data_IF_328968926573
#
_entry.id   IF_328968926573
#
_cell.length_a   1.000
_cell.length_b   1.000
_cell.length_c   1.000
_cell.angle_alpha   90.00
_cell.angle_beta   90.00
_cell.angle_gamma   90.00
#
_symmetry.space_group_name_H-M   'P 1'
#
loop_
_entity.id
_entity.type
_entity.pdbx_description
1 polymer ?
#
# COMPACT_ATOMS: atom_id res chain seq x y z
N UNK A 1 18.60 9.24 22.20
CA UNK A 1 18.84 9.77 20.98
C UNK A 1 20.29 9.22 20.52
N UNK A 2 20.25 8.30 19.81
CA UNK A 2 22.19 8.28 19.56
C UNK A 2 22.33 9.72 19.13
N UNK A 3 23.53 9.76 19.34
CA UNK A 3 24.30 11.62 18.58
C UNK A 3 25.26 11.15 17.13
N UNK A 4 24.75 11.40 16.32
CA UNK A 4 25.17 10.61 14.48
C UNK A 4 26.50 12.25 14.53
N UNK A 5 26.17 13.04 15.11
CA UNK A 5 27.28 14.43 15.03
C UNK A 5 28.43 13.45 15.53
N UNK A 6 29.15 12.89 16.20
CA UNK A 6 30.15 12.42 16.77
C UNK A 6 30.62 11.18 15.79
N UNK A 7 31.77 11.13 15.63
CA UNK A 7 33.03 10.39 14.79
C UNK A 7 32.69 8.36 15.04
N UNK A 8 32.76 8.41 16.44
CA UNK A 8 32.97 7.24 17.34
C UNK A 8 31.47 7.09 16.72
N UNK A 9 30.54 7.56 17.18
CA UNK A 9 28.94 7.14 16.99
C UNK A 9 28.78 6.35 15.54
N UNK A 10 29.44 7.38 14.74
CA UNK A 10 28.77 6.69 13.48
C UNK A 10 29.57 6.04 12.96
N UNK A 11 30.49 5.83 13.34
CA UNK A 11 32.16 4.41 13.00
C UNK A 11 31.00 3.37 14.00
N UNK A 12 30.46 3.61 14.62
CA UNK A 12 29.79 2.25 15.21
C UNK A 12 28.54 1.90 14.51
N UNK A 13 27.36 2.87 14.17
CA UNK A 13 26.85 2.25 13.44
C UNK A 13 26.83 1.94 11.82
N UNK A 14 28.16 1.97 11.08
CA UNK A 14 28.50 1.51 10.09
C UNK A 14 29.31 0.02 10.20
N UNK A 15 30.31 0.39 11.34
CA UNK A 15 30.77 -1.37 11.82
C UNK A 15 29.53 -2.68 12.34
N UNK A 16 28.61 -1.74 12.70
CA UNK A 16 27.49 -2.89 12.87
C UNK A 16 26.72 -3.28 11.70
N UNK A 17 26.17 -2.09 10.86
CA UNK A 17 25.77 -2.62 9.01
C UNK A 17 26.71 -3.69 8.83
N UNK A 18 27.67 -3.40 8.84
CA UNK A 18 29.03 -4.26 8.37
C UNK A 18 28.69 -5.48 8.80
N UNK A 19 28.65 -5.64 9.95
CA UNK A 19 28.92 -6.76 10.58
C UNK A 19 27.41 -7.62 10.48
N UNK A 20 25.90 -6.99 10.01
CA UNK A 20 25.11 -7.98 9.95
C UNK A 20 25.18 -8.36 8.38
N UNK A 21 26.01 -7.48 7.22
CA UNK A 21 25.96 -7.93 6.09
C UNK A 21 26.97 -9.38 5.74
N UNK A 22 28.30 -9.14 6.20
CA UNK A 22 29.29 -9.81 6.38
C UNK A 22 29.21 -11.40 7.17
N UNK A 23 28.52 -10.96 8.28
CA UNK A 23 29.13 -12.31 9.33
C UNK A 23 27.15 -12.68 9.65
N UNK A 24 26.30 -12.01 9.13
CA UNK A 24 24.91 -12.36 8.96
C UNK A 24 24.53 -12.97 7.97
N UNK A 25 25.00 -12.18 6.78
CA UNK A 25 24.40 -12.09 5.04
C UNK A 25 23.29 -11.63 5.17
N UNK A 26 22.67 -10.29 5.58
CA UNK A 26 21.68 -9.99 5.66
C UNK A 26 21.70 -9.20 4.53
N UNK A 27 20.55 -8.94 3.84
CA UNK A 27 20.40 -8.44 2.44
C UNK A 27 20.62 -6.80 2.12
N UNK A 28 20.21 -6.35 3.55
CA UNK A 28 19.38 -4.90 3.33
C UNK A 28 18.55 -4.60 4.68
N UNK A 29 18.41 -3.56 4.91
CA UNK A 29 17.94 -3.14 5.96
C UNK A 29 16.50 -1.83 6.15
N UNK A 30 15.91 -1.88 7.04
CA UNK A 30 14.58 -0.89 7.37
C UNK A 30 14.98 -0.22 8.45
N UNK A 31 15.23 1.02 8.13
CA UNK A 31 15.78 2.29 9.34
C UNK A 31 14.29 2.50 9.95
N UNK A 32 14.45 2.07 11.51
CA UNK A 32 13.01 2.53 12.15
C UNK A 32 13.25 4.14 12.46
N UNK A 33 12.58 5.07 12.17
CA UNK A 33 12.13 7.01 12.71
C UNK A 33 13.40 6.98 12.16
N UNK A 34 14.10 6.34 10.24
CA UNK A 34 15.08 6.87 9.96
C UNK A 34 15.94 8.09 9.85
N UNK A 35 14.66 9.44 9.85
CA UNK A 35 15.04 10.77 10.29
C UNK A 35 16.36 10.69 10.84
N UNK A 36 16.07 10.53 11.91
CA UNK A 36 17.44 10.58 12.79
C UNK A 36 19.04 10.26 12.13
N UNK A 37 18.93 9.41 11.36
CA UNK A 37 20.03 9.13 10.58
C UNK A 37 20.80 10.52 9.81
N UNK A 38 19.87 11.29 9.59
CA UNK A 38 20.42 12.34 8.91
C UNK A 38 20.34 14.01 9.99
N UNK A 39 20.29 13.36 11.08
CA UNK A 39 20.34 14.61 12.84
C UNK A 39 21.99 14.55 12.76
N UNK A 40 22.65 15.43 12.16
CA UNK A 40 23.60 15.83 12.14
C UNK A 40 23.82 17.39 13.41
N UNK A 41 22.88 17.96 13.34
CA UNK A 41 22.19 18.87 13.94
C UNK A 41 21.13 19.24 14.19
N UNK A 42 20.41 19.81 15.15
CA UNK A 42 19.17 19.62 15.16
C UNK A 42 17.85 19.88 14.33
N UNK A 43 18.31 19.94 13.09
CA UNK A 43 16.97 19.26 11.72
C UNK A 43 18.21 18.37 10.96
N UNK A 44 17.21 17.94 10.29
CA UNK A 44 17.51 16.93 8.73
C UNK A 44 18.49 17.44 7.57
N UNK A 45 19.48 16.68 7.82
CA UNK A 45 20.64 17.02 6.62
C UNK A 45 20.68 16.01 5.29
N UNK A 46 20.11 15.75 4.20
CA UNK A 46 19.97 14.98 3.11
C UNK A 46 21.78 14.63 3.40
N UNK A 47 22.59 15.53 3.42
CA UNK A 47 24.24 15.47 2.89
C UNK A 47 24.85 15.38 4.33
N UNK A 48 24.01 14.62 5.24
CA UNK A 48 24.89 14.24 6.67
C UNK A 48 26.10 12.85 6.70
N UNK A 49 27.13 13.22 6.94
CA UNK A 49 28.13 12.38 7.32
C UNK A 49 28.26 11.07 7.05
N UNK A 50 27.21 10.57 8.12
CA UNK A 50 26.64 9.05 7.99
C UNK A 50 26.07 8.37 6.52
N UNK A 51 25.46 8.68 6.02
CA UNK A 51 25.02 8.78 4.63
C UNK A 51 26.22 8.42 3.63
N UNK A 52 27.21 9.54 3.51
CA UNK A 52 28.33 9.04 3.29
C UNK A 52 29.43 8.17 3.48
N UNK A 53 29.15 7.79 5.05
CA UNK A 53 30.49 6.94 5.44
C UNK A 53 30.06 5.49 5.13
N UNK A 54 28.24 5.60 5.19
CA UNK A 54 27.66 4.70 4.41
C UNK A 54 28.44 4.07 3.31
N UNK A 55 28.04 4.95 2.04
CA UNK A 55 28.45 5.21 0.97
C UNK A 55 29.72 4.71 0.32
N UNK A 56 30.56 4.84 1.52
CA UNK A 56 32.12 4.76 1.30
C UNK A 56 32.67 3.24 1.84
N UNK A 57 31.71 2.54 2.47
CA UNK A 57 31.62 1.34 3.36
C UNK A 57 31.78 0.38 1.66
N UNK A 58 32.38 -0.55 1.76
CA UNK A 58 32.63 -1.62 0.09
C UNK A 58 31.18 -1.92 0.50
N UNK A 59 30.98 -2.97 2.40
CA UNK A 59 30.11 -4.19 1.77
C UNK A 59 28.54 -3.47 1.93
N UNK A 60 28.59 -2.61 2.17
CA UNK A 60 27.46 -1.82 2.21
C UNK A 60 26.45 -1.36 0.71
N UNK A 61 27.42 -1.38 -0.87
CA UNK A 61 27.35 -0.88 -1.81
C UNK A 61 26.37 -1.28 -2.68
N UNK A 62 25.89 -2.97 -2.17
CA UNK A 62 24.94 -3.91 -2.90
C UNK A 62 23.83 -4.24 -1.89
N UNK A 63 23.80 -3.44 -0.56
CA UNK A 63 22.66 -3.87 0.47
C UNK A 63 21.06 -3.02 0.03
N UNK A 64 19.72 -3.07 0.42
CA UNK A 64 18.81 -2.47 0.43
C UNK A 64 18.91 -1.90 1.21
N UNK A 65 18.27 -0.35 1.47
CA UNK A 65 18.16 0.71 2.03
C UNK A 65 16.97 0.67 2.49
N UNK A 66 16.22 1.08 3.48
CA UNK A 66 14.73 1.67 3.21
C UNK A 66 14.74 2.28 4.34
N UNK A 67 14.00 3.39 4.29
CA UNK A 67 13.94 4.07 5.56
C UNK A 67 11.79 4.62 5.92
N UNK A 68 12.01 4.36 7.34
CA UNK A 68 10.35 5.33 7.93
C UNK A 68 11.22 6.60 7.62
N UNK A 69 10.66 7.39 6.69
CA UNK A 69 11.40 9.02 6.58
C UNK A 69 10.49 10.06 7.41
N UNK A 70 10.66 9.40 8.81
CA UNK A 70 10.32 10.56 9.44
C UNK A 70 10.54 10.00 11.03
N UNK A 71 10.47 11.05 11.89
CA UNK A 71 10.56 10.89 13.27
C UNK A 71 9.56 12.38 14.20
N UNK A 72 9.80 12.08 15.49
CA UNK A 72 8.90 12.44 16.16
C UNK A 72 9.33 14.30 16.93
N UNK A 73 10.65 14.10 16.14
CA UNK A 73 11.48 15.39 16.08
C UNK A 73 11.18 16.69 15.72
N UNK A 74 11.52 17.94 15.76
CA UNK A 74 11.00 19.61 14.93
C UNK A 74 11.51 18.78 13.26
N UNK A 75 10.77 19.50 12.15
CA UNK A 75 11.01 18.95 11.04
C UNK A 75 10.67 17.39 10.77
N UNK A 76 10.47 16.70 11.79
CA UNK A 76 11.15 14.99 11.20
C UNK A 76 10.08 14.58 10.44
N UNK A 77 9.30 15.28 9.48
CA UNK A 77 8.69 14.48 8.26
C UNK A 77 10.09 14.67 7.15
N UNK A 78 10.19 14.07 6.42
CA UNK A 78 11.25 14.04 5.36
C UNK A 78 10.63 12.82 4.41
N UNK A 79 9.49 12.60 4.12
CA UNK A 79 9.62 11.52 3.29
C UNK A 79 9.94 12.45 1.42
N UNK A 80 10.50 11.42 0.40
CA UNK A 80 11.34 11.89 -0.27
C UNK A 80 12.42 12.38 -0.51
N UNK A 81 13.17 13.07 0.88
CA UNK A 81 14.09 14.10 1.02
C UNK A 81 15.20 12.63 1.52
N UNK A 82 15.15 11.08 1.58
CA UNK A 82 16.17 10.29 2.06
C UNK A 82 17.51 10.52 0.49
N UNK A 83 18.67 10.02 0.60
CA UNK A 83 19.78 10.23 0.22
C UNK A 83 18.83 8.60 -1.34
N UNK A 84 18.91 9.02 -2.84
CA UNK A 84 18.85 8.66 -4.05
C UNK A 84 19.08 6.86 -3.79
N UNK A 85 19.32 6.02 -2.83
CA UNK A 85 20.16 4.93 -2.72
C UNK A 85 19.09 4.45 -1.31
N UNK A 86 18.11 5.15 -0.86
CA UNK A 86 16.66 4.43 0.09
C UNK A 86 15.93 4.63 -0.98
N UNK A 87 15.42 3.73 -0.13
CA UNK A 87 13.47 3.65 -0.53
C UNK A 87 13.18 4.01 0.60
N UNK A 88 12.08 4.76 0.23
CA UNK A 88 11.02 5.09 1.73
C UNK A 88 9.55 4.71 1.93
N UNK A 89 9.33 4.74 3.13
CA UNK A 89 7.92 4.07 3.26
C UNK A 89 7.22 5.02 2.85
N UNK A 90 5.95 4.99 2.08
CA UNK A 90 5.31 5.84 1.38
C UNK A 90 3.72 6.14 2.60
N UNK A 91 3.82 6.53 3.33
CA UNK A 91 2.78 7.12 4.48
C UNK A 91 1.41 7.79 3.33
N UNK A 92 1.54 8.09 2.67
CA UNK A 92 1.07 9.03 1.56
C UNK A 92 -0.04 7.77 0.54
N UNK A 93 0.92 7.19 0.46
CA UNK A 93 -0.07 6.33 -0.87
C UNK A 93 -1.10 5.58 0.60
N UNK A 94 -0.37 4.66 1.38
CA UNK A 94 -1.13 3.92 2.94
C UNK A 94 -2.30 5.06 2.98
N UNK A 95 -2.45 6.49 3.52
CA UNK A 95 -3.87 6.86 4.03
C UNK A 95 -4.43 7.02 2.82
N UNK A 96 -4.19 7.95 1.40
CA UNK A 96 -4.76 8.29 0.13
C UNK A 96 -5.51 7.17 -0.11
N UNK A 97 -5.31 5.78 -0.41
CA UNK A 97 -5.86 4.86 -0.99
C UNK A 97 -6.50 4.19 0.09
N UNK A 98 -6.19 4.34 1.24
CA UNK A 98 -7.04 3.51 2.75
C UNK A 98 -8.33 4.55 2.21
N UNK A 99 -8.38 5.98 2.60
CA UNK A 99 -9.39 7.06 2.02
C UNK A 99 -10.10 6.86 0.92
N UNK A 100 -9.57 6.47 -0.40
CA UNK A 100 -10.21 6.07 -1.37
C UNK A 100 -11.02 4.90 -1.40
N UNK A 101 -10.93 3.70 -1.01
CA UNK A 101 -11.66 2.94 -0.61
C UNK A 101 -12.63 2.77 0.50
N UNK A 102 -12.42 2.92 1.87
CA UNK A 102 -13.16 3.25 2.79
C UNK A 102 -14.13 4.27 2.91
N UNK A 103 -13.88 5.45 2.31
CA UNK A 103 -14.67 6.60 2.94
C UNK A 103 -15.52 7.32 1.66
N UNK A 104 -16.44 7.71 1.46
CA UNK A 104 -17.78 7.75 1.24
C UNK A 104 -17.23 8.49 -0.22
N UNK A 105 -16.51 9.70 0.29
CA UNK A 105 -15.48 10.43 -1.10
C UNK A 105 -14.49 10.15 -1.44
N UNK A 106 -14.06 9.73 -2.36
CA UNK A 106 -12.57 9.84 -2.62
C UNK A 106 -11.91 11.05 -3.34
N UNK A 107 -10.47 11.10 -3.55
CA UNK A 107 -9.91 11.95 -4.55
C UNK A 107 -9.45 11.10 -5.86
N UNK A 108 -10.02 10.83 -6.96
CA UNK A 108 -9.56 10.22 -8.22
C UNK A 108 -8.14 10.61 -8.51
N UNK A 109 -7.38 11.60 -8.90
CA UNK A 109 -6.49 12.28 -9.11
C UNK A 109 -5.29 11.59 -8.09
N UNK A 110 -5.55 11.73 -6.67
CA UNK A 110 -4.88 11.28 -5.14
C UNK A 110 -4.55 10.03 -5.51
N UNK A 111 -5.53 9.22 -5.73
CA UNK A 111 -5.41 7.51 -6.45
C UNK A 111 -4.56 7.49 -7.42
N UNK A 112 -4.86 8.00 -8.76
CA UNK A 112 -3.65 7.98 -9.79
C UNK A 112 -2.60 8.29 -9.82
N UNK A 113 -2.21 10.05 -9.16
CA UNK A 113 -0.90 9.70 -8.73
C UNK A 113 0.08 8.80 -7.72
N UNK A 114 -0.89 7.98 -6.87
CA UNK A 114 -0.52 7.43 -5.93
C UNK A 114 -0.01 5.99 -6.95
N UNK A 115 -1.09 5.59 -6.92
CA UNK A 115 -1.12 4.36 -8.37
C UNK A 115 0.16 4.15 -9.62
N UNK A 116 0.17 5.25 -9.91
CA UNK A 116 1.58 5.47 -10.68
C UNK A 116 2.85 5.53 -9.96
N UNK A 117 2.90 5.40 -8.70
CA UNK A 117 4.00 5.47 -8.29
C UNK A 117 4.74 6.61 -7.57
N UNK A 118 3.80 7.61 -7.04
CA UNK A 118 4.12 8.79 -5.85
C UNK A 118 4.51 9.61 -6.71
N UNK A 119 4.76 9.86 -8.21
CA UNK A 119 6.15 10.66 -8.51
C UNK A 119 6.18 12.41 -8.10
N UNK A 120 5.21 12.92 -7.56
CA UNK A 120 5.33 14.18 -7.20
C UNK A 120 6.24 13.87 -6.23
N UNK A 121 6.26 13.10 -5.44
CA UNK A 121 6.89 13.00 -4.20
C UNK A 121 8.37 12.19 -4.32
N UNK A 122 8.87 11.60 -5.69
CA UNK A 122 9.65 10.54 -5.45
C UNK A 122 10.61 10.63 -6.97
N UNK A 123 9.89 11.50 -7.94
CA UNK A 123 9.97 11.63 -8.93
C UNK A 123 10.74 13.06 -9.42
N UNK A 124 11.89 13.18 -8.82
CA UNK A 124 12.96 13.88 -8.76
C UNK A 124 14.64 12.96 -9.09
N UNK A 125 15.20 14.12 -9.66
CA UNK A 125 16.74 13.69 -10.00
C UNK A 125 17.04 12.44 -10.78
N UNK A 126 17.82 11.83 -10.36
CA UNK A 126 17.85 10.09 -10.83
C UNK A 126 17.01 8.78 -10.45
N UNK A 127 16.05 9.38 -9.08
CA UNK A 127 15.43 8.35 -8.51
C UNK A 127 14.08 7.43 -8.94
N UNK A 128 14.63 6.31 -9.48
CA UNK A 128 13.60 5.08 -9.97
C UNK A 128 12.40 5.01 -9.21
N UNK A 129 10.86 4.36 -9.66
CA UNK A 129 10.13 4.24 -8.92
C UNK A 129 9.89 3.44 -7.44
N UNK A 130 11.23 1.83 -8.17
CA UNK A 130 11.26 1.36 -6.91
C UNK A 130 11.47 1.76 -5.05
N UNK A 131 11.87 3.18 -5.40
CA UNK A 131 12.08 4.10 -4.15
C UNK A 131 11.11 4.24 -3.08
N UNK A 132 9.36 4.11 -3.97
CA UNK A 132 8.12 4.38 -3.03
C UNK A 132 8.64 2.90 -2.86
N UNK A 133 8.06 2.47 -1.45
CA UNK A 133 7.38 1.07 -0.91
C UNK A 133 6.12 1.81 -0.25
N UNK A 134 5.62 1.37 -1.03
CA UNK A 134 3.94 0.84 -1.00
C UNK A 134 3.52 -0.03 0.28
N UNK A 135 2.98 0.50 0.88
CA UNK A 135 1.70 -0.16 1.87
C UNK A 135 0.74 0.09 1.99
N UNK A 136 -0.19 -0.67 2.54
CA UNK A 136 -2.05 -0.62 3.28
C UNK A 136 -1.91 -0.45 4.76
N UNK A 137 -0.59 -1.52 5.04
CA UNK A 137 -0.78 -1.63 6.36
C UNK A 137 0.57 -2.02 6.95
N UNK A 138 0.53 -2.20 8.41
CA UNK A 138 2.35 -2.36 8.94
C UNK A 138 2.40 -2.97 10.23
N UNK A 139 3.26 -3.06 10.98
CA UNK A 139 2.76 -3.20 12.34
C UNK A 139 2.35 -2.16 13.20
N UNK A 140 2.71 -1.29 12.86
CA UNK A 140 2.08 0.22 13.55
C UNK A 140 0.89 0.39 12.85
N UNK A 141 -0.50 0.74 13.52
CA UNK A 141 -1.78 0.43 13.22
C UNK A 141 -2.22 -1.14 12.99
N UNK A 142 -4.14 -0.86 11.98
CA UNK A 142 -4.66 -1.80 12.01
C UNK A 142 -4.20 -3.08 10.86
N UNK A 143 -4.12 -4.35 11.47
CA UNK A 143 -4.16 -5.27 10.09
C UNK A 143 -5.35 -4.60 8.85
N UNK A 144 -5.11 -5.33 8.07
CA UNK A 144 -5.97 -5.07 7.05
C UNK A 144 -7.61 -5.42 6.99
N UNK A 145 -7.46 -6.65 7.65
CA UNK A 145 -8.56 -7.44 8.82
C UNK A 145 -9.66 -5.98 9.64
N UNK A 146 -8.77 -5.64 10.40
CA UNK A 146 -9.02 -4.74 11.39
C UNK A 146 -9.22 -3.37 10.64
N UNK A 147 -8.66 -2.89 9.33
CA UNK A 147 -9.10 -1.50 8.89
C UNK A 147 -10.74 -1.95 8.28
N UNK A 148 -10.97 -2.60 7.80
CA UNK A 148 -12.24 -2.92 7.04
C UNK A 148 -13.47 -3.43 8.82
N UNK A 149 -12.88 -3.57 9.81
CA UNK A 149 -13.86 -3.80 10.88
C UNK A 149 -14.12 -2.66 12.09
N UNK A 150 -13.05 -1.96 12.27
CA UNK A 150 -13.17 -0.79 13.43
C UNK A 150 -12.82 -0.01 12.91
N UNK A 151 -13.88 0.90 13.84
CA UNK A 151 -13.67 2.95 13.33
C UNK A 151 -12.77 3.08 14.37
N UNK A 152 -12.81 2.59 15.96
CA UNK A 152 -11.97 2.64 16.53
C UNK A 152 -11.00 1.92 17.06
N UNK A 153 -9.73 2.22 18.22
CA UNK A 153 -8.93 1.77 18.44
C UNK A 153 -9.37 0.72 19.89
N UNK A 154 -8.82 -0.22 19.88
CA UNK A 154 -9.25 -0.86 21.31
C UNK A 154 -7.83 -1.85 21.83
N UNK A 155 -7.22 -0.80 22.23
CA UNK A 155 -5.87 -0.86 22.90
C UNK A 155 -5.79 -1.13 24.25
N UNK A 156 -7.13 -1.39 25.04
CA UNK A 156 -7.22 -1.62 26.39
C UNK A 156 -6.34 -2.30 26.89
N UNK A 157 -5.98 -3.89 26.07
CA UNK A 157 -4.92 -4.57 26.38
C UNK A 157 -3.64 -4.03 26.89
N UNK A 158 -3.08 -3.23 26.09
CA UNK A 158 -2.10 -2.84 26.48
C UNK A 158 -1.91 -1.66 27.98
N UNK A 159 -2.66 -1.35 28.57
CA UNK A 159 -2.64 -0.98 29.74
C UNK A 159 -2.84 0.67 29.70
N UNK A 160 -3.03 0.89 28.96
CA UNK A 160 -2.74 2.53 28.84
C UNK A 160 -4.27 3.30 28.38
N UNK A 161 -5.48 2.73 28.99
CA UNK A 161 -6.80 3.18 29.07
C UNK A 161 -6.83 3.67 27.38
N UNK A 162 -6.40 2.60 26.48
CA UNK A 162 -6.60 3.18 25.29
C UNK A 162 -5.66 4.56 24.36
N UNK A 163 -4.97 4.81 25.45
CA UNK A 163 -4.69 6.52 25.46
C UNK A 163 -3.66 6.34 23.76
N UNK A 164 -2.95 4.87 24.49
CA UNK A 164 -1.73 4.54 23.68
C UNK A 164 -2.15 4.12 22.19
N UNK A 165 -1.51 4.42 20.50
CA UNK A 165 -1.38 4.14 19.16
C UNK A 165 -2.38 5.27 18.34
N UNK A 166 -2.33 5.02 17.28
CA UNK A 166 -2.61 6.54 16.11
C UNK A 166 -4.27 6.43 16.55
N UNK A 167 -4.76 8.10 16.70
CA UNK A 167 -6.31 7.71 16.68
C UNK A 167 -6.64 8.16 15.22
N UNK A 168 -6.36 8.21 13.98
CA UNK A 168 -6.69 8.24 13.25
C UNK A 168 -6.38 7.28 12.02
N UNK A 169 -7.20 6.53 11.55
CA UNK A 169 -6.87 5.10 10.91
C UNK A 169 -7.35 5.32 9.50
N UNK A 170 -8.00 6.19 9.03
CA UNK A 170 -9.12 5.60 8.31
C UNK A 170 -9.84 4.76 7.79
N UNK A 171 -9.95 4.01 8.42
CA UNK A 171 -10.67 3.13 8.69
C UNK A 171 -12.37 2.83 8.47
N UNK A 172 -13.10 1.97 8.03
CA UNK A 172 -14.65 1.83 8.20
C UNK A 172 -14.94 0.32 8.62
N UNK A 173 -16.07 0.34 9.95
CA UNK A 173 -16.11 -1.05 9.87
C UNK A 173 -17.31 -1.77 9.59
N UNK A 174 -17.92 -0.86 7.70
CA UNK A 174 -19.12 -1.43 7.00
C UNK A 174 -20.35 -1.55 8.16
N UNK A 175 -20.24 -0.72 9.23
CA UNK A 175 -21.97 -0.77 10.14
C UNK A 175 -22.11 -1.38 11.07
N UNK A 176 -20.85 -2.29 11.62
CA UNK A 176 -20.66 -3.12 12.56
C UNK A 176 -19.12 -2.88 13.36
N UNK A 177 -19.29 -2.60 14.83
CA UNK A 177 -17.95 -2.56 15.53
C UNK A 177 -17.65 -3.66 15.59
N UNK A 178 -15.97 -4.62 15.40
CA UNK A 178 -15.72 -5.84 15.98
C UNK A 178 -15.54 -6.43 14.55
N UNK A 179 -14.67 -7.90 14.44
CA UNK A 179 -13.92 -8.52 13.16
C UNK A 179 -14.87 -10.04 13.51
N UNK A 180 -15.57 -9.53 14.48
CA UNK A 180 -16.24 -11.34 14.85
C UNK A 180 -17.97 -11.41 15.09
N UNK A 181 -18.62 -12.23 13.75
CA UNK A 181 -19.83 -11.92 13.38
C UNK A 181 -20.57 -12.82 13.24
N UNK A 182 -21.70 -12.97 13.36
CA UNK A 182 -22.57 -14.20 13.08
C UNK A 182 -23.06 -14.25 11.91
N UNK A 183 -22.38 -15.00 10.96
CA UNK A 183 -22.84 -15.11 9.45
C UNK A 183 -23.71 -15.88 9.36
N UNK A 184 -24.57 -16.31 10.29
CA UNK A 184 -26.08 -16.98 10.47
C UNK A 184 -27.48 -15.64 10.12
N UNK A 185 -26.72 -14.81 10.52
CA UNK A 185 -27.50 -13.56 10.45
C UNK A 185 -27.30 -12.54 9.13
N UNK A 186 -28.54 -12.55 8.06
CA UNK A 186 -28.17 -11.96 7.04
C UNK A 186 -27.64 -10.51 6.57
N UNK A 187 -28.07 -9.35 7.70
CA UNK A 187 -27.14 -8.11 7.97
C UNK A 187 -25.56 -8.40 7.94
N UNK A 188 -25.33 -9.21 8.88
CA UNK A 188 -23.92 -9.28 9.57
C UNK A 188 -23.15 -10.33 8.10
N UNK A 189 -23.50 -11.01 7.27
CA UNK A 189 -23.12 -11.43 6.35
C UNK A 189 -23.03 -10.97 5.41
N UNK A 190 -23.73 -9.94 4.93
CA UNK A 190 -23.67 -9.01 4.60
C UNK A 190 -22.61 -7.93 4.67
N UNK A 191 -22.17 -7.75 5.67
CA UNK A 191 -20.99 -6.60 6.81
C UNK A 191 -20.15 -7.46 5.95
N UNK A 192 -19.75 -8.63 6.41
CA UNK A 192 -18.93 -9.28 6.16
C UNK A 192 -18.13 -9.70 4.55
N UNK A 193 -19.06 -10.02 4.01
CA UNK A 193 -19.00 -9.74 2.32
C UNK A 193 -18.24 -8.28 1.61
N UNK A 194 -19.04 -7.19 2.29
CA UNK A 194 -18.60 -5.95 2.03
C UNK A 194 -17.02 -5.81 2.55
N UNK A 195 -16.36 -6.29 3.76
CA UNK A 195 -15.24 -5.89 4.22
C UNK A 195 -14.53 -6.99 3.08
N UNK A 196 -14.92 -8.29 2.73
CA UNK A 196 -13.86 -9.04 2.02
C UNK A 196 -13.45 -8.36 0.38
N UNK A 197 -14.66 -7.70 0.16
CA UNK A 197 -14.20 -7.10 -1.02
C UNK A 197 -13.24 -5.66 -0.50
N UNK A 198 -13.70 -4.78 0.33
CA UNK A 198 -12.79 -4.16 0.53
C UNK A 198 -11.51 -4.07 0.74
N UNK A 199 -10.80 -5.30 1.30
CA UNK A 199 -9.59 -6.00 1.85
C UNK A 199 -9.26 -6.24 0.27
N UNK A 200 -9.94 -7.35 -0.35
CA UNK A 200 -9.53 -7.40 -1.70
C UNK A 200 -9.04 -6.41 -2.51
N UNK A 201 -9.61 -5.50 -2.62
CA UNK A 201 -9.71 -4.29 -3.57
C UNK A 201 -8.25 -3.36 -3.07
N UNK A 202 -8.12 -3.65 -1.43
CA UNK A 202 -6.79 -2.63 -1.06
C UNK A 202 -5.81 -3.35 -1.60
N UNK A 203 -5.70 -4.94 -1.23
CA UNK A 203 -4.51 -5.70 -1.81
C UNK A 203 -4.72 -5.88 -3.23
N UNK A 204 -5.77 -5.64 -4.01
CA UNK A 204 -5.24 -5.66 -5.63
C UNK A 204 -4.63 -3.79 -5.89
N UNK A 205 -5.10 -2.88 -4.96
CA UNK A 205 -4.45 -1.69 -5.53
C UNK A 205 -2.83 -1.46 -4.55
N UNK A 206 -2.51 -2.43 -3.53
CA UNK A 206 -1.45 -2.52 -3.34
C UNK A 206 -0.14 -3.39 -3.78
N UNK A 207 -0.77 -4.46 -4.47
CA UNK A 207 0.29 -4.81 -5.28
C UNK A 207 0.06 -4.96 -6.57
N UNK A 208 -0.91 -4.00 -7.44
CA UNK A 208 -0.71 -3.48 -8.76
C UNK A 208 -0.50 -2.13 -8.84
N UNK A 209 -0.21 -1.31 -8.08
CA UNK A 209 0.20 0.03 -8.25
C UNK A 209 1.91 -0.02 -8.44
N UNK A 210 2.52 0.94 -8.90
CA UNK A 210 4.00 1.23 -9.59
C UNK A 210 4.85 1.42 -8.22
N UNK A 211 6.05 1.03 -8.23
CA UNK A 211 6.61 0.85 -6.94
C UNK A 211 6.89 -0.64 -6.23
N UNK A 212 7.58 -0.31 -4.93
CA UNK A 212 7.82 -1.74 -4.10
C UNK A 212 6.29 -1.99 -3.38
N UNK A 213 5.99 -2.65 -3.43
CA UNK A 213 4.79 -3.28 -2.72
C UNK A 213 5.46 -3.91 -1.33
N UNK A 214 4.94 -3.47 -0.37
CA UNK A 214 4.88 -4.26 1.36
C UNK A 214 3.78 -4.70 1.84
N UNK A 215 3.88 -6.04 2.03
CA UNK A 215 2.65 -6.47 2.45
C UNK A 215 2.92 -7.14 3.62
N UNK A 216 1.70 -6.87 4.85
CA UNK A 216 2.14 -7.03 5.92
C UNK A 216 1.33 -8.58 6.36
N UNK A 217 2.53 -9.59 7.10
CA UNK A 217 1.84 -10.95 7.10
C UNK A 217 0.76 -11.14 7.68
N UNK A 218 0.14 -12.23 7.30
CA UNK A 218 -1.27 -11.99 7.87
C UNK A 218 -2.38 -11.58 6.97
N UNK A 219 -2.48 -10.25 6.44
CA UNK A 219 -3.46 -9.88 5.95
C UNK A 219 -3.96 -10.56 4.39
N UNK A 220 -3.02 -11.29 4.01
CA UNK A 220 -3.44 -12.35 2.96
C UNK A 220 -4.43 -13.34 3.17
N UNK A 221 -4.59 -13.38 4.49
CA UNK A 221 -5.48 -14.27 5.09
C UNK A 221 -6.21 -13.66 6.11
N UNK A 222 -6.61 -12.67 6.02
CA UNK A 222 -7.15 -11.92 7.38
C UNK A 222 -7.20 -11.88 8.65
N UNK A 223 -5.88 -11.94 9.34
CA UNK A 223 -5.21 -11.83 10.09
C UNK A 223 -6.03 -10.61 11.12
N UNK A 224 -6.03 -10.54 12.02
CA UNK A 224 -7.41 -9.74 13.05
C UNK A 224 -5.80 -9.68 14.37
N UNK A 225 -5.61 -8.53 15.38
CA UNK A 225 -5.43 -8.08 16.24
C UNK A 225 -7.10 -7.54 17.32
N UNK A 226 -7.94 -8.11 17.16
CA UNK A 226 -9.35 -7.90 17.23
C UNK A 226 -9.45 -6.05 17.82
N UNK A 227 -9.03 -5.13 16.73
CA UNK A 227 -9.00 -4.11 17.07
C UNK A 227 -7.75 -2.98 17.80
N UNK A 228 -7.21 -4.21 18.08
CA UNK A 228 -5.78 -3.45 18.49
C UNK A 228 -4.90 -2.74 17.55
N UNK A 229 -4.65 -1.33 17.57
CA UNK A 229 -3.89 -1.18 16.67
C UNK A 229 -2.53 -0.58 16.90
N UNK A 230 -2.01 -0.90 18.36
CA UNK A 230 -0.66 -0.90 18.53
C UNK A 230 0.04 -1.87 19.40
N UNK A 231 -0.18 -3.13 18.67
CA UNK A 231 0.25 -4.57 19.63
C UNK A 231 1.70 -4.81 20.31
N UNK A 232 2.36 -3.20 20.32
CA UNK A 232 3.90 -3.92 20.93
C UNK A 232 4.55 -4.48 21.77
N UNK A 233 3.39 -4.56 22.65
CA UNK A 233 3.54 -5.11 24.21
C UNK A 233 2.61 -6.60 24.16
N UNK A 234 2.16 -6.76 23.25
CA UNK A 234 1.11 -8.11 22.90
C UNK A 234 1.99 -9.21 22.61
N UNK A 235 2.70 -9.98 23.16
CA UNK A 235 3.41 -11.67 23.06
C UNK A 235 1.96 -12.37 23.32
N UNK A 236 1.03 -12.82 22.53
CA UNK A 236 -0.15 -13.16 22.70
C UNK A 236 -1.20 -13.37 22.06
N UNK A 237 -1.81 -14.32 21.79
CA UNK A 237 -3.15 -14.66 20.79
C UNK A 237 -4.05 -13.46 19.79
N UNK A 238 -3.45 -11.95 20.70
CA UNK A 238 -3.61 -10.65 19.94
C UNK A 238 -3.08 -10.60 18.91
N UNK A 239 -1.60 -10.89 19.10
CA UNK A 239 -0.40 -10.46 18.17
C UNK A 239 -0.08 -11.76 16.88
N UNK A 240 0.13 -12.96 17.50
CA UNK A 240 0.51 -14.07 16.90
C UNK A 240 -0.39 -14.41 15.42
N UNK A 241 -0.11 -14.73 14.36
CA UNK A 241 -1.02 -15.42 13.37
C UNK A 241 -1.88 -16.00 13.90
N UNK A 242 -2.97 -15.96 13.06
CA UNK A 242 -4.01 -16.84 13.65
C UNK A 242 -4.67 -17.83 12.80
N UNK A 243 -3.47 -18.82 12.79
CA UNK A 243 -3.57 -19.87 11.33
C UNK A 243 -5.24 -20.65 11.35
N UNK A 244 -5.59 -20.54 12.51
CA UNK A 244 -6.68 -21.17 12.49
C UNK A 244 -8.46 -20.51 11.63
N UNK A 245 -8.02 -19.23 11.44
CA UNK A 245 -9.37 -18.52 11.08
C UNK A 245 -8.79 -18.45 9.70
N UNK A 246 -7.76 -19.32 8.71
CA UNK A 246 -7.33 -18.59 7.37
C UNK A 246 -8.53 -18.83 6.76
N UNK A 247 -8.61 -17.39 5.81
CA UNK A 247 -8.97 -17.50 5.14
C UNK A 247 -8.54 -17.66 3.17
N UNK A 248 -8.79 -18.47 2.96
CA UNK A 248 -8.38 -19.50 1.61
C UNK A 248 -8.85 -18.47 0.02
N UNK A 249 -9.88 -17.57 0.08
CA UNK A 249 -10.39 -16.44 -0.61
C UNK A 249 -9.56 -15.52 -0.85
N UNK A 250 -9.01 -14.97 0.15
CA UNK A 250 -8.27 -14.15 0.23
C UNK A 250 -6.71 -14.41 -0.25
N UNK A 251 -6.48 -15.32 0.77
CA UNK A 251 -5.09 -16.23 -0.17
C UNK A 251 -4.80 -16.18 -1.37
N UNK A 252 -5.76 -17.19 -1.85
CA UNK A 252 -5.48 -17.25 -3.19
C UNK A 252 -5.54 -15.94 -4.48
N UNK A 253 -6.76 -15.29 -4.01
CA UNK A 253 -6.77 -13.67 -5.00
C UNK A 253 -5.33 -12.98 -4.29
N UNK A 254 -4.71 -12.97 -3.16
CA UNK A 254 -3.49 -12.57 -3.39
C UNK A 254 -2.01 -13.28 -4.05
N UNK A 255 -2.08 -14.48 -3.92
CA UNK A 255 -1.38 -14.82 -4.66
C UNK A 255 -1.46 -14.82 -6.18
N UNK A 256 -2.90 -14.73 -6.67
CA UNK A 256 -2.86 -14.42 -7.99
C UNK A 256 -2.99 -12.88 -8.51
N UNK A 257 -2.94 -12.08 -7.62
CA UNK A 257 -2.32 -10.97 -7.58
C UNK A 257 -0.98 -10.58 -7.89
N UNK A 258 -0.07 -11.50 -7.52
CA UNK A 258 1.58 -11.49 -7.25
C UNK A 258 1.91 -12.06 -8.86
N UNK A 259 1.09 -12.90 -8.88
CA UNK A 259 1.42 -13.73 -10.32
C UNK A 259 1.16 -13.06 -11.42
N UNK A 260 0.07 -12.07 -11.48
CA UNK A 260 -0.24 -11.23 -12.79
C UNK A 260 0.44 -9.86 -12.55
N UNK A 261 0.92 -8.98 -11.23
CA UNK A 261 2.23 -8.15 -11.12
C UNK A 261 3.18 -8.34 -11.94
N UNK A 262 3.90 -9.72 -11.74
CA UNK A 262 4.78 -10.47 -12.81
C UNK A 262 4.77 -10.59 -13.92
N UNK A 263 3.70 -10.27 -14.72
CA UNK A 263 3.12 -10.41 -15.73
C UNK A 263 3.17 -8.78 -16.36
N UNK A 264 3.03 -8.05 -15.68
CA UNK A 264 2.66 -6.74 -16.39
C UNK A 264 3.67 -5.86 -16.02
N UNK A 265 4.61 -5.82 -17.43
CA UNK A 265 5.45 -5.34 -17.62
C UNK A 265 6.12 -4.17 -17.23
N UNK A 266 5.09 -2.92 -17.44
CA UNK A 266 5.17 -2.01 -16.48
C UNK A 266 5.16 -1.32 -15.14
N UNK A 267 4.35 -2.78 -14.26
CA UNK A 267 5.20 -2.99 -13.00
C UNK A 267 6.45 -3.43 -12.22
N UNK A 268 6.98 -4.39 -13.79
CA UNK A 268 8.60 -4.90 -13.71
C UNK A 268 9.55 -4.57 -13.91
N UNK A 269 8.86 -3.30 -14.86
CA UNK A 269 10.37 -2.59 -15.19
C UNK A 269 10.36 -1.43 -14.22
N UNK A 270 11.58 -1.42 -13.28
CA UNK A 270 11.88 0.24 -12.64
C UNK A 270 11.97 1.42 -13.11
N UNK A 271 10.86 2.11 -13.68
CA UNK A 271 10.98 2.70 -14.86
C UNK A 271 9.18 3.66 -14.57
N UNK A 272 9.12 4.80 -14.57
CA UNK A 272 8.09 5.77 -14.74
C UNK A 272 7.04 5.74 -15.75
N UNK A 273 5.88 5.50 -15.28
CA UNK A 273 5.05 5.35 -16.51
C UNK A 273 4.95 7.04 -17.26
N UNK A 274 4.63 6.85 -18.80
CA UNK A 274 4.21 7.79 -19.62
C UNK A 274 3.12 7.27 -19.61
N UNK A 275 2.48 8.21 -21.09
CA UNK A 275 1.41 7.76 -22.07
C UNK A 275 1.67 7.20 -22.98
N UNK A 276 3.08 6.25 -23.18
CA UNK A 276 3.23 5.25 -23.93
C UNK A 276 2.77 4.13 -23.26
N UNK A 277 2.74 4.08 -21.86
CA UNK A 277 2.42 2.54 -21.45
C UNK A 277 0.83 2.72 -20.23
N UNK A 278 0.53 3.75 -19.95
CA UNK A 278 -0.45 3.91 -18.94
C UNK A 278 -1.39 5.10 -19.70
N UNK A 279 -2.66 4.27 -19.95
CA UNK A 279 -4.17 5.44 -20.10
C UNK A 279 -4.75 5.19 -18.86
N UNK A 280 -5.50 6.44 -18.91
CA UNK A 280 -6.25 6.89 -17.74
C UNK A 280 -7.70 6.87 -18.36
N UNK A 281 -8.54 6.23 -18.35
CA UNK A 281 -10.28 6.22 -18.77
C UNK A 281 -11.14 6.49 -17.77
N UNK A 282 -12.35 7.27 -18.20
CA UNK A 282 -13.57 6.98 -17.46
C UNK A 282 -14.32 5.63 -17.59
N UNK A 283 -16.02 5.69 -16.71
CA UNK A 283 -16.42 4.46 -16.89
C UNK A 283 -16.80 4.40 -18.12
N UNK A 284 -16.96 5.30 -19.23
CA UNK A 284 -17.78 5.46 -20.68
C UNK A 284 -16.65 4.94 -21.35
N UNK A 285 -15.34 4.69 -20.66
CA UNK A 285 -14.11 4.16 -21.71
C UNK A 285 -13.67 4.90 -22.68
N UNK A 286 -14.15 6.20 -22.20
CA UNK A 286 -12.71 7.58 -22.80
C UNK A 286 -11.86 7.77 -22.10
N UNK A 287 -11.15 8.83 -22.44
CA UNK A 287 -9.73 9.56 -21.53
C UNK A 287 -10.45 10.58 -20.76
N UNK A 288 -9.56 10.36 -19.14
CA UNK A 288 -10.18 10.78 -18.14
C UNK A 288 -10.02 12.69 -18.72
N UNK A 289 -10.89 13.36 -18.29
CA UNK A 289 -10.68 14.94 -18.54
C UNK A 289 -10.71 15.42 -17.37
N UNK A 290 -9.99 16.86 -17.14
CA UNK A 290 -9.87 17.54 -16.07
C UNK A 290 -11.15 17.60 -14.94
N UNK A 291 -12.01 18.24 -15.37
CA UNK A 291 -13.55 17.82 -14.33
C UNK A 291 -13.62 15.79 -13.87
N UNK A 292 -13.15 15.03 -14.36
CA UNK A 292 -13.43 13.51 -13.89
C UNK A 292 -12.56 13.58 -13.00
N UNK A 293 -11.43 14.01 -12.85
CA UNK A 293 -9.99 13.94 -11.61
C UNK A 293 -10.47 14.68 -10.59
N UNK A 294 -11.26 15.77 -10.81
CA UNK A 294 -11.66 16.77 -9.45
C UNK A 294 -13.22 15.75 -8.87
N UNK A 295 -13.68 15.20 -9.35
CA UNK A 295 -14.88 14.66 -8.98
C UNK A 295 -14.47 13.46 -8.20
N UNK A 296 -15.17 14.24 -6.86
CA UNK A 296 -14.88 13.54 -5.77
C UNK A 296 -15.99 12.43 -5.27
N UNK A 297 -17.31 12.57 -6.05
CA UNK A 297 -18.34 11.41 -6.13
C UNK A 297 -18.14 9.85 -7.19
N UNK A 298 -17.20 10.57 -8.18
CA UNK A 298 -17.46 9.23 -9.11
C UNK A 298 -16.42 8.06 -8.34
N UNK A 299 -15.68 8.09 -8.10
CA UNK A 299 -14.82 6.84 -7.00
C UNK A 299 -14.35 5.46 -8.59
N UNK A 300 -14.69 5.78 -9.62
CA UNK A 300 -14.36 4.47 -10.18
C UNK A 300 -13.74 5.05 -11.70
N UNK A 301 -12.98 4.14 -12.01
CA UNK A 301 -11.82 4.77 -13.40
C UNK A 301 -11.64 2.84 -13.96
N UNK A 302 -10.94 3.37 -15.08
CA UNK A 302 -10.32 2.01 -15.85
C UNK A 302 -9.06 2.55 -15.75
N UNK A 303 -7.85 2.10 -15.93
CA UNK A 303 -6.67 1.75 -16.27
C UNK A 303 -5.86 0.97 -17.01
N UNK A 304 -5.69 1.38 -18.05
CA UNK A 304 -4.75 0.11 -19.51
C UNK A 304 -3.51 0.92 -19.24
N UNK A 305 -2.61 -0.83 -18.95
CA UNK A 305 -1.14 -1.04 -18.78
C UNK A 305 -0.53 -1.61 -19.77
N UNK A 306 0.44 -0.76 -20.64
CA UNK A 306 1.22 -1.83 -21.44
C UNK A 306 0.16 -2.25 -23.24
N UNK A 307 -1.02 -1.40 -22.97
CA UNK A 307 -2.02 -2.13 -23.87
C UNK A 307 -2.48 -3.04 -23.87
N UNK A 308 -1.96 -3.84 -22.65
CA UNK A 308 -2.70 -5.21 -22.51
C UNK A 308 -3.51 -5.93 -21.53
N UNK A 309 -3.37 -5.17 -20.52
CA UNK A 309 -4.22 -4.64 -18.79
C UNK A 309 -5.30 -3.83 -19.08
N UNK A 310 -6.07 -3.91 -18.28
CA UNK A 310 -7.26 -3.19 -18.21
C UNK A 310 -7.21 -3.73 -16.58
N UNK A 311 -7.51 -2.27 -15.81
CA UNK A 311 -7.77 -2.43 -14.57
C UNK A 311 -9.02 -2.34 -14.22
N UNK A 312 -10.29 -2.75 -13.92
CA UNK A 312 -11.31 -1.57 -13.46
C UNK A 312 -11.34 -1.38 -12.18
N UNK A 313 -11.52 -0.11 -11.74
CA UNK A 313 -11.51 0.13 -10.30
C UNK A 313 -13.19 0.62 -9.97
N UNK A 314 -13.69 0.01 -9.08
CA UNK A 314 -15.07 0.72 -8.97
C UNK A 314 -15.04 0.74 -7.36
N UNK A 315 -14.72 1.92 -6.78
CA UNK A 315 -14.59 2.22 -4.89
C UNK A 315 -16.23 2.76 -4.64
N UNK A 316 -16.77 2.28 -5.21
CA UNK A 316 -18.46 2.64 -4.99
C UNK A 316 -19.13 1.48 -4.26
N UNK A 317 -20.41 1.57 -3.51
CA UNK A 317 -20.97 0.95 -2.72
C UNK A 317 -22.06 0.41 -3.78
N UNK A 318 -22.70 1.38 -4.61
CA UNK A 318 -23.56 1.10 -5.81
C UNK A 318 -22.70 0.26 -6.78
N UNK A 319 -23.62 0.15 -8.02
CA UNK A 319 -23.58 -0.90 -8.88
C UNK A 319 -22.68 0.65 -10.10
N UNK A 320 -21.85 0.23 -10.95
CA UNK A 320 -21.31 0.78 -12.22
C UNK A 320 -21.33 -0.24 -13.39
N UNK A 321 -21.56 0.75 -14.36
CA UNK A 321 -21.52 -0.04 -15.82
C UNK A 321 -20.39 0.28 -16.63
N UNK A 322 -19.48 -0.44 -16.96
CA UNK A 322 -18.01 0.21 -17.62
C UNK A 322 -18.07 -0.36 -18.96
N UNK A 323 -17.62 0.61 -19.99
CA UNK A 323 -17.63 0.10 -21.08
C UNK A 323 -16.40 0.19 -21.64
N UNK A 324 -16.35 -1.14 -22.02
CA UNK A 324 -14.46 -1.43 -22.17
C UNK A 324 -14.10 -0.46 -23.30
N UNK A 325 -12.98 -0.02 -23.09
CA UNK A 325 -12.34 -0.03 -24.63
C UNK A 325 -11.64 -0.83 -25.53
N UNK A 326 -12.28 -0.65 -26.85
CA UNK A 326 -12.24 -1.98 -27.88
C UNK A 326 -11.81 -1.08 -28.86
N UNK A 327 -10.87 -1.83 -29.62
CA UNK A 327 -10.45 -1.54 -31.24
C UNK A 327 -11.37 -2.76 -31.94
N UNK A 328 -11.49 -2.59 -33.55
CA UNK A 328 -12.06 -3.36 -34.24
C UNK A 328 -11.27 -5.29 -34.42
N UNK A 329 -11.84 -5.57 -33.36
CA UNK A 329 -11.47 -7.52 -33.07
C UNK A 329 -10.99 -7.37 -31.79
N UNK A 330 -10.79 -6.81 -30.36
CA UNK A 330 -10.11 -7.15 -29.14
C UNK A 330 -11.21 -7.75 -28.35
N UNK A 331 -10.56 -8.64 -27.69
CA UNK A 331 -11.47 -9.47 -26.72
C UNK A 331 -10.55 -9.08 -25.10
N UNK A 332 -11.65 -8.65 -24.52
CA UNK A 332 -10.95 -8.99 -22.69
C UNK A 332 -11.39 -10.21 -22.12
N UNK A 333 -10.80 -10.59 -21.19
CA UNK A 333 -11.09 -11.41 -20.46
C UNK A 333 -10.48 -10.82 -19.05
N UNK A 334 -11.35 -11.28 -18.38
CA UNK A 334 -11.05 -11.51 -16.47
C UNK A 334 -9.97 -12.45 -16.19
N UNK A 335 -9.28 -12.06 -15.64
CA UNK A 335 -7.58 -12.81 -15.34
C UNK A 335 -7.33 -12.79 -13.59
N UNK A 336 -8.03 -11.68 -12.97
CA UNK A 336 -7.81 -11.90 -11.32
C UNK A 336 -9.32 -10.79 -11.14
N UNK A 337 -9.50 -10.78 -9.79
CA UNK A 337 -10.50 -9.56 -9.50
C UNK A 337 -11.07 -10.41 -7.77
N UNK A 338 -11.71 -9.18 -7.23
CA UNK A 338 -12.82 -9.29 -5.91
C UNK A 338 -13.59 -9.48 -6.57
N UNK A 339 -14.36 -9.85 -7.55
CA UNK A 339 -15.54 -10.25 -8.05
C UNK A 339 -15.58 -11.57 -9.55
N UNK A 340 -16.38 -11.97 -9.19
CA UNK A 340 -16.29 -12.82 -10.86
C UNK A 340 -16.99 -11.72 -11.70
N UNK A 341 -16.52 -11.73 -13.10
CA UNK A 341 -16.87 -10.60 -13.96
C UNK A 341 -17.44 -11.15 -15.27
N UNK A 342 -18.48 -11.20 -15.50
CA UNK A 342 -19.57 -11.27 -16.72
C UNK A 342 -19.36 -10.23 -18.31
N UNK A 343 -18.34 -10.25 -19.29
CA UNK A 343 -18.72 -9.28 -20.06
C UNK A 343 -19.71 -9.58 -21.22
N UNK A 344 -20.43 -9.17 -21.70
CA UNK A 344 -21.10 -8.68 -22.49
C UNK A 344 -21.31 -7.58 -23.74
N UNK A 345 -21.04 -7.44 -25.02
CA UNK A 345 -20.96 -6.68 -25.68
C UNK A 345 -20.09 -5.31 -25.31
N UNK A 346 -18.80 -5.86 -24.60
CA UNK A 346 -17.69 -4.76 -24.38
C UNK A 346 -18.28 -4.14 -23.23
N UNK A 347 -19.16 -4.67 -22.77
CA UNK A 347 -19.70 -3.96 -21.28
C UNK A 347 -19.84 -5.05 -19.97
N UNK A 348 -19.27 -4.42 -18.73
CA UNK A 348 -19.20 -5.20 -17.63
C UNK A 348 -19.71 -3.93 -16.74
N UNK A 349 -21.01 -4.98 -15.70
CA UNK A 349 -21.16 -4.31 -14.85
C UNK A 349 -20.79 -5.27 -13.50
N UNK A 350 -20.30 -4.12 -12.62
CA UNK A 350 -19.89 -4.42 -11.48
C UNK A 350 -20.74 -4.11 -10.23
N UNK A 351 -20.98 -4.89 -9.63
CA UNK A 351 -22.63 -4.36 -8.33
C UNK A 351 -22.01 -3.85 -7.17
N UNK A 352 -20.87 -3.59 -6.95
CA UNK A 352 -19.92 -3.23 -5.72
C UNK A 352 -19.20 -2.46 -5.84
N UNK A 353 -18.47 -2.59 -4.80
CA UNK A 353 -16.86 -1.88 -4.52
C UNK A 353 -16.11 -3.57 -5.23
N UNK A 354 -14.90 -2.89 -6.41
CA UNK A 354 -14.34 -4.28 -6.63
C UNK A 354 -13.09 -3.72 -7.16
N UNK A 355 -12.06 -4.36 -7.50
CA UNK A 355 -10.81 -3.97 -8.43
C UNK A 355 -10.88 -5.69 -9.35
N UNK A 356 -11.05 -5.18 -10.36
CA UNK A 356 -10.99 -6.36 -11.40
C UNK A 356 -9.90 -6.12 -12.53
N UNK A 357 -8.64 -7.50 -12.87
CA UNK A 357 -7.94 -7.64 -13.92
C UNK A 357 -8.34 -7.84 -14.87
N UNK A 358 -8.54 -7.46 -16.08
CA UNK A 358 -8.77 -7.92 -17.47
C UNK A 358 -7.33 -8.15 -18.18
N UNK A 359 -7.07 -9.16 -19.06
CA UNK A 359 -6.01 -9.21 -20.01
C UNK A 359 -6.65 -9.10 -21.58
N UNK A 360 -6.09 -8.56 -22.56
CA UNK A 360 -6.41 -8.30 -24.00
C UNK A 360 -5.95 -9.72 -24.57
N UNK A 361 -6.52 -10.29 -25.53
CA UNK A 361 -6.50 -11.50 -26.34
C UNK A 361 -6.64 -11.64 -27.53
#
# INVERSE_FOLDING_TARGET
MLNLSNDVTRKWVVDCLRYWVEESHVDGFRFDLGTVLGRESPDFNHYAKLFDDIVQEPSLQQVKFISEPWDIGHYGYQLGNFPHYFTEWNDRFRDDMTRFWLWKSGEVGAFAERFAGSGDLFKRETRPPHTTLNFITAHDGFTLRDLTSYNHKHNEANGEENRDGRNENYSYNHGIEGSQLDLNDEYQSAVENQRILAQSSLLATLLLANGTPMLLAGDEFANTQLGNNNTYCQDNEIAWLRWQDFNQELFDLTKQLIVVRKQIQSLCRDAWWSDDNVSWLNIGGEPMQVGDWHNRERKALQVVLDQQWLLLVNAKAEPQSFILPSTVNEQWKAVAGTTNLTIQQHQVEISGMAFCVLRKY
#
